data_IF_506584788202
#
_entry.id   IF_506584788202
#
_cell.length_a   1.000
_cell.length_b   1.000
_cell.length_c   1.000
_cell.angle_alpha   90.00
_cell.angle_beta   90.00
_cell.angle_gamma   90.00
#
_symmetry.space_group_name_H-M   'P 1'
#
loop_
_entity.id
_entity.type
_entity.pdbx_description
1 polymer ?
#
# COMPACT_ATOMS: atom_id res chain seq x y z
N UNK A 1 25.16 39.09 38.12
CA UNK A 1 24.27 38.10 38.31
C UNK A 1 22.66 39.68 37.41
N UNK A 2 22.70 39.00 36.09
CA UNK A 2 21.68 39.54 35.28
C UNK A 2 20.09 38.96 35.74
N UNK A 3 19.30 40.39 35.65
CA UNK A 3 18.06 40.36 35.95
C UNK A 3 17.50 40.01 34.08
N UNK A 4 16.52 39.09 33.99
CA UNK A 4 15.57 39.30 32.88
C UNK A 4 14.51 38.94 33.17
N UNK A 5 13.17 39.62 33.02
CA UNK A 5 11.91 39.98 33.10
C UNK A 5 10.99 38.88 32.19
N UNK A 6 10.29 38.74 32.50
CA UNK A 6 8.62 38.36 32.26
C UNK A 6 7.94 37.65 30.93
N UNK A 7 6.98 37.19 30.93
CA UNK A 7 5.98 36.99 29.94
C UNK A 7 5.79 36.25 28.80
N UNK A 8 4.51 35.31 28.91
CA UNK A 8 3.78 35.74 28.48
C UNK A 8 3.01 33.38 27.86
N UNK A 9 1.77 33.80 29.10
CA UNK A 9 0.60 33.07 28.50
C UNK A 9 0.36 33.03 27.02
N UNK A 10 0.01 31.99 26.31
CA UNK A 10 -1.35 31.49 26.48
C UNK A 10 -1.49 30.11 26.65
N UNK A 11 -2.85 29.81 27.58
CA UNK A 11 -3.30 27.73 27.47
C UNK A 11 -3.52 28.03 26.23
N UNK A 12 -2.97 27.32 25.53
CA UNK A 12 -3.81 26.73 23.61
C UNK A 12 -5.06 25.87 24.57
N UNK A 13 -6.15 26.51 24.54
CA UNK A 13 -6.92 24.94 24.68
C UNK A 13 -7.42 25.10 23.14
N UNK A 14 -6.81 23.93 22.35
CA UNK A 14 -7.36 23.36 21.45
C UNK A 14 -7.46 21.70 20.89
N UNK A 15 -8.68 21.38 21.52
CA UNK A 15 -8.84 20.19 21.00
C UNK A 15 -9.30 20.16 19.71
N UNK A 16 -8.59 20.38 18.74
CA UNK A 16 -7.73 20.46 17.40
C UNK A 16 -7.88 18.46 16.93
N UNK A 17 -8.96 18.47 16.95
CA UNK A 17 -9.40 17.56 15.77
C UNK A 17 -7.97 17.50 14.81
N UNK A 18 -7.26 16.54 14.80
CA UNK A 18 -6.28 16.04 13.90
C UNK A 18 -7.11 16.44 12.72
N UNK A 19 -6.65 16.78 11.33
CA UNK A 19 -7.20 16.60 10.30
C UNK A 19 -6.69 15.64 10.31
N UNK A 20 -7.67 14.18 10.42
CA UNK A 20 -7.51 13.18 9.44
C UNK A 20 -7.22 13.50 8.02
N UNK A 21 -6.08 13.74 7.37
CA UNK A 21 -5.56 13.59 6.33
C UNK A 21 -5.74 12.44 5.38
N UNK A 22 -6.42 12.71 4.50
CA UNK A 22 -7.19 12.23 3.85
C UNK A 22 -5.69 12.04 3.11
N UNK A 23 -5.06 10.79 3.49
CA UNK A 23 -3.77 10.44 2.64
C UNK A 23 -4.33 9.45 1.90
N UNK A 24 -4.01 10.53 0.57
CA UNK A 24 -3.77 9.73 -0.45
C UNK A 24 -2.75 8.90 -0.70
N UNK A 25 -2.34 7.87 0.36
CA UNK A 25 -1.31 7.17 0.07
C UNK A 25 -1.55 6.17 -0.94
N UNK A 26 -0.75 6.27 -1.77
CA UNK A 26 -0.37 5.16 -2.73
C UNK A 26 -0.51 4.21 -2.56
N UNK A 27 -1.40 3.22 -2.86
CA UNK A 27 -1.40 1.83 -2.31
C UNK A 27 -0.05 1.13 -3.67
N UNK A 28 0.50 0.55 -3.02
CA UNK A 28 1.84 0.23 -3.62
C UNK A 28 2.43 -1.06 -2.73
N UNK A 29 2.91 -2.36 -3.31
CA UNK A 29 3.54 -3.35 -2.78
C UNK A 29 5.00 -2.96 -1.85
N UNK A 30 4.53 -3.20 -0.50
CA UNK A 30 5.70 -3.58 0.70
C UNK A 30 6.21 -4.81 0.28
N UNK A 31 7.68 -4.55 0.07
CA UNK A 31 8.58 -6.06 -0.28
C UNK A 31 9.45 -6.06 0.75
N UNK A 32 9.43 -6.97 1.55
CA UNK A 32 9.46 -8.37 0.88
C UNK A 32 8.18 -9.30 1.31
N UNK A 33 7.09 -8.44 2.30
CA UNK A 33 5.95 -8.97 2.89
C UNK A 33 4.76 -9.31 2.31
N UNK A 34 5.02 -8.04 1.26
CA UNK A 34 4.03 -8.52 0.01
C UNK A 34 2.75 -7.74 0.75
N UNK A 35 3.05 -6.69 1.55
CA UNK A 35 1.98 -5.69 2.00
C UNK A 35 1.47 -4.81 1.47
N UNK A 36 0.84 -3.94 1.42
CA UNK A 36 0.72 -2.67 0.99
C UNK A 36 0.79 -1.44 1.95
N UNK A 37 1.69 -0.37 1.21
CA UNK A 37 2.60 0.44 2.20
C UNK A 37 1.74 1.28 3.10
N UNK A 38 0.10 1.47 2.58
CA UNK A 38 -0.69 2.68 2.67
C UNK A 38 -1.47 1.84 3.81
N UNK A 39 -2.37 0.42 3.74
CA UNK A 39 -3.45 -0.01 4.86
C UNK A 39 -2.69 -1.36 5.46
N UNK A 40 -1.61 -1.90 5.01
CA UNK A 40 -1.06 -2.79 5.62
C UNK A 40 -2.02 -4.36 5.63
N UNK A 41 -2.40 -3.92 4.50
CA UNK A 41 -3.36 -5.24 4.07
C UNK A 41 -2.87 -5.62 2.94
N UNK A 42 -2.72 -7.47 2.81
CA UNK A 42 -1.65 -7.92 1.71
C UNK A 42 -1.91 -7.58 0.18
N UNK A 43 -1.26 -7.46 -0.51
CA UNK A 43 -1.45 -6.76 -1.67
C UNK A 43 -1.77 -8.11 -2.51
N UNK A 44 -2.00 -7.51 -3.90
CA UNK A 44 -2.80 -5.99 -3.82
C UNK A 44 -3.82 -5.99 -3.36
N UNK A 45 -4.30 -5.06 -2.57
CA UNK A 45 -5.51 -4.58 -1.66
C UNK A 45 -5.96 -4.07 -2.33
N UNK A 46 -7.48 -3.89 -2.03
CA UNK A 46 -8.96 -3.28 -2.27
C UNK A 46 -8.61 -2.16 -3.55
N UNK A 47 -7.58 -1.17 -2.96
CA UNK A 47 -7.96 -0.02 -3.32
C UNK A 47 -6.58 -0.10 -4.34
N UNK A 48 -5.94 -0.39 -4.17
CA UNK A 48 -4.60 -1.22 -4.97
C UNK A 48 -5.02 -1.41 -6.35
N UNK A 49 -6.15 -2.81 -6.35
CA UNK A 49 -6.66 -3.28 -7.30
C UNK A 49 -7.20 -2.12 -8.39
N UNK A 50 -7.93 -1.40 -7.61
CA UNK A 50 -9.06 -0.56 -8.29
C UNK A 50 -8.14 0.51 -8.99
N UNK A 51 -6.81 1.10 -8.32
CA UNK A 51 -6.30 2.10 -8.91
C UNK A 51 -5.18 1.55 -9.86
N UNK A 52 -4.92 0.07 -10.14
CA UNK A 52 -3.95 -0.44 -10.84
C UNK A 52 -5.40 -1.15 -12.25
N UNK A 53 -6.39 -0.69 -12.05
CA UNK A 53 -7.42 -1.03 -13.16
C UNK A 53 -7.54 0.20 -13.66
N UNK A 54 -7.63 1.09 -13.15
CA UNK A 54 -7.60 2.52 -13.60
C UNK A 54 -6.80 2.90 -14.89
N UNK A 55 -5.19 2.76 -14.10
CA UNK A 55 -4.20 2.96 -14.92
C UNK A 55 -4.04 2.35 -15.84
N UNK A 56 -4.48 0.97 -16.05
CA UNK A 56 -4.25 0.44 -16.86
C UNK A 56 -5.57 0.09 -17.85
N UNK A 57 -6.50 1.07 -17.66
CA UNK A 57 -7.63 0.79 -18.53
C UNK A 57 -7.51 0.32 -20.02
N UNK A 58 -6.67 1.08 -20.58
CA UNK A 58 -6.40 1.00 -22.05
C UNK A 58 -5.41 0.04 -22.40
N UNK A 59 -4.97 -0.69 -21.36
CA UNK A 59 -4.08 -1.60 -21.94
C UNK A 59 -3.91 -2.81 -20.25
N UNK A 60 -4.69 -3.60 -20.86
CA UNK A 60 -5.03 -4.36 -19.58
C UNK A 60 -4.02 -5.40 -19.76
N UNK A 61 -3.59 -6.24 -20.95
CA UNK A 61 -2.42 -6.89 -20.99
C UNK A 61 -1.34 -6.43 -20.32
N UNK A 62 -1.04 -5.40 -20.33
CA UNK A 62 0.15 -4.77 -19.37
C UNK A 62 0.17 -5.08 -17.97
N UNK A 63 -1.22 -4.42 -17.56
CA UNK A 63 -1.53 -5.36 -16.38
C UNK A 63 -1.61 -6.51 -15.76
N UNK A 64 -1.66 -7.16 -16.32
CA UNK A 64 -1.84 -8.73 -16.70
C UNK A 64 -0.35 -9.42 -16.65
N UNK A 65 0.22 -8.77 -17.44
CA UNK A 65 1.97 -9.12 -17.36
C UNK A 65 2.92 -8.22 -15.90
N UNK A 66 2.27 -7.34 -15.74
CA UNK A 66 2.84 -6.54 -14.49
C UNK A 66 2.17 -7.65 -13.63
N UNK A 67 1.14 -8.29 -13.17
CA UNK A 67 0.58 -8.83 -11.92
C UNK A 67 1.37 -10.39 -11.69
N UNK A 68 1.21 -11.18 -12.87
CA UNK A 68 2.27 -12.05 -13.34
C UNK A 68 3.61 -12.20 -12.86
N UNK A 69 4.43 -11.23 -13.42
CA UNK A 69 5.99 -10.55 -13.00
C UNK A 69 6.07 -10.52 -11.21
N UNK A 70 4.98 -10.03 -10.80
CA UNK A 70 5.24 -9.36 -9.48
C UNK A 70 4.69 -10.94 -8.64
N UNK A 71 3.53 -11.75 -8.95
CA UNK A 71 2.94 -13.45 -8.43
C UNK A 71 4.55 -13.72 -8.49
N UNK A 72 5.54 -13.92 -9.47
CA UNK A 72 6.71 -14.58 -9.26
C UNK A 72 7.74 -14.17 -8.56
N UNK A 73 7.94 -12.83 -8.60
CA UNK A 73 8.63 -11.98 -7.42
C UNK A 73 8.21 -12.39 -5.27
N UNK A 74 6.57 -12.40 -5.45
CA UNK A 74 6.36 -12.80 -4.39
C UNK A 74 6.43 -14.00 -3.86
N UNK A 75 6.51 -15.15 -4.86
CA UNK A 75 6.79 -16.65 -4.53
C UNK A 75 8.13 -16.50 -3.51
N UNK A 76 8.81 -15.78 -4.42
CA UNK A 76 10.62 -16.01 -4.23
C UNK A 76 10.75 -15.21 -2.76
N UNK A 77 10.19 -13.86 -2.39
CA UNK A 77 10.15 -13.36 -1.36
C UNK A 77 10.02 -13.79 -0.07
N UNK A 78 8.05 -14.31 -0.14
CA UNK A 78 7.92 -15.05 0.56
C UNK A 78 8.41 -16.67 1.12
N UNK A 79 9.75 -17.07 0.41
CA UNK A 79 9.87 -18.48 0.44
C UNK A 79 8.73 -19.38 -0.04
N UNK A 80 7.85 -19.35 -1.09
CA UNK A 80 6.52 -20.48 -2.08
C UNK A 80 7.38 -21.62 -2.31
N UNK A 81 8.19 -22.22 -1.76
CA UNK A 81 8.92 -23.78 -2.44
C UNK A 81 7.87 -24.85 -2.96
N UNK A 82 7.16 -24.89 -2.49
CA UNK A 82 5.64 -25.48 -2.76
C UNK A 82 4.73 -25.16 -4.07
N UNK A 83 4.51 -26.02 -4.53
CA UNK A 83 3.30 -25.83 -6.21
C UNK A 83 2.00 -25.43 -5.51
N UNK A 84 1.46 -25.48 -4.40
CA UNK A 84 0.32 -25.12 -3.85
C UNK A 84 0.30 -23.49 -3.30
N UNK A 85 2.02 -23.28 -3.06
CA UNK A 85 1.82 -22.10 -2.08
C UNK A 85 1.91 -20.60 -3.31
N UNK A 86 2.94 -21.13 -4.22
CA UNK A 86 2.49 -20.48 -5.71
C UNK A 86 1.49 -20.55 -6.79
N UNK A 87 0.82 -21.26 -6.53
CA UNK A 87 -0.83 -21.35 -6.95
C UNK A 87 -1.32 -20.41 -6.24
N UNK A 88 -1.40 -20.75 -4.92
CA UNK A 88 -2.23 -19.97 -4.14
C UNK A 88 -1.31 -17.91 -3.82
N UNK A 89 -0.45 -18.02 -4.34
CA UNK A 89 0.01 -16.12 -4.31
C UNK A 89 -0.29 -15.75 -5.55
N UNK A 90 -0.21 -16.62 -6.55
CA UNK A 90 -0.62 -16.51 -8.49
C UNK A 90 -2.19 -15.84 -8.72
N UNK A 91 -3.13 -16.85 -7.70
CA UNK A 91 -4.11 -16.77 -8.14
C UNK A 91 -4.55 -15.50 -7.33
N UNK A 92 -4.19 -15.03 -6.19
CA UNK A 92 -4.72 -13.68 -5.43
C UNK A 92 -3.80 -12.49 -5.89
N UNK A 93 -2.59 -12.44 -6.78
CA UNK A 93 -2.43 -11.77 -7.41
C UNK A 93 -2.87 -11.47 -8.87
N UNK A 94 -3.32 -12.19 -9.38
CA UNK A 94 -3.53 -12.36 -11.20
C UNK A 94 -4.81 -12.03 -10.95
N UNK A 95 -6.39 -13.16 -10.67
CA UNK A 95 -7.43 -13.32 -10.76
C UNK A 95 -8.29 -12.48 -10.76
N UNK A 96 -8.02 -11.32 -10.02
CA UNK A 96 -8.54 -10.21 -10.48
C UNK A 96 -8.30 -8.95 -11.04
N UNK A 97 -7.53 -9.60 -12.35
CA UNK A 97 -7.21 -8.89 -13.47
C UNK A 97 -8.33 -8.90 -14.92
N UNK A 98 -8.78 -7.87 -15.19
CA UNK A 98 -9.77 -7.81 -16.32
C UNK A 98 -9.13 -8.37 -17.38
N UNK A 99 -9.76 -9.86 -18.01
CA UNK A 99 -8.84 -10.27 -19.26
C UNK A 99 -10.21 -10.05 -20.42
#
# INVERSE_FOLDING_TARGET
>A
MGVYKSAASPLYGRSGMLPEFGTDTVHVPGTPDWRCIADGARWPCEAGRQRLTEQHADRPADLLTLMKASAERACIDLGADEPAAREAIHRHMVDWVPT
#
